data_IF_523280530053
#
_entry.id   IF_523280530053
#
_cell.length_a   1.000
_cell.length_b   1.000
_cell.length_c   1.000
_cell.angle_alpha   90.00
_cell.angle_beta   90.00
_cell.angle_gamma   90.00
#
_symmetry.space_group_name_H-M   'P 1'
#
loop_
_entity.id
_entity.type
_entity.pdbx_description
1 polymer ?
#
# COMPACT_ATOMS: atom_id res chain seq x y z
N UNK A 1 -24.74 40.20 -16.25
CA UNK A 1 -24.00 40.11 -15.17
C UNK A 1 -24.79 39.06 -15.17
N UNK A 2 -24.17 37.57 -15.23
CA UNK A 2 -22.66 36.93 -15.26
C UNK A 2 -22.70 36.91 -13.91
N UNK A 3 -22.03 35.77 -13.70
CA UNK A 3 -21.51 35.20 -12.21
C UNK A 3 -22.07 34.87 -11.01
N UNK A 4 -21.75 33.43 -10.39
CA UNK A 4 -20.54 32.70 -10.59
C UNK A 4 -21.13 31.65 -9.27
N UNK A 5 -21.55 30.58 -10.12
CA UNK A 5 -21.66 29.04 -8.74
C UNK A 5 -21.35 27.72 -9.53
N UNK A 6 -20.77 27.73 -10.85
CA UNK A 6 -21.10 26.54 -11.45
C UNK A 6 -19.16 25.67 -11.74
N UNK A 7 -18.82 26.25 -10.76
CA UNK A 7 -17.06 25.49 -10.67
C UNK A 7 -16.91 24.94 -9.30
N UNK A 8 -17.51 23.55 -9.31
CA UNK A 8 -16.79 22.15 -8.70
C UNK A 8 -17.54 20.95 -8.72
N UNK A 9 -18.36 20.97 -10.22
CA UNK A 9 -19.34 20.08 -10.85
C UNK A 9 -19.44 19.43 -12.12
N UNK A 10 -17.73 19.41 -12.71
CA UNK A 10 -17.13 18.49 -13.52
C UNK A 10 -16.52 17.65 -13.52
N UNK A 11 -16.97 16.20 -13.85
CA UNK A 11 -16.29 15.02 -14.53
C UNK A 11 -15.80 14.22 -13.20
N UNK A 12 -16.88 13.81 -12.27
CA UNK A 12 -16.73 12.80 -12.29
C UNK A 12 -17.48 11.76 -13.23
N UNK A 13 -16.05 11.46 -13.96
CA UNK A 13 -17.07 10.45 -15.10
C UNK A 13 -17.33 8.78 -14.48
N UNK A 14 -19.02 9.03 -15.13
CA UNK A 14 -19.88 7.54 -14.79
C UNK A 14 -19.36 6.44 -15.01
N UNK A 15 -17.59 6.37 -15.57
CA UNK A 15 -17.60 4.92 -15.53
C UNK A 15 -16.80 4.38 -14.85
N UNK A 16 -17.19 3.66 -13.72
CA UNK A 16 -16.74 2.83 -13.17
C UNK A 16 -15.41 2.41 -13.55
N UNK A 17 -14.17 2.33 -13.07
CA UNK A 17 -12.79 2.22 -13.47
C UNK A 17 -13.13 0.68 -13.10
N UNK A 18 -13.03 -0.08 -13.75
CA UNK A 18 -12.54 -1.73 -12.80
C UNK A 18 -11.46 -1.73 -11.97
N UNK A 19 -11.88 -1.74 -10.52
CA UNK A 19 -10.97 -2.21 -9.45
C UNK A 19 -9.50 -2.72 -9.92
N UNK A 20 -8.80 -2.19 -9.18
CA UNK A 20 -7.31 -2.71 -9.76
C UNK A 20 -7.08 -4.24 -9.26
N UNK A 21 -6.93 -4.92 -9.98
CA UNK A 21 -6.99 -6.64 -9.44
C UNK A 21 -5.01 -6.82 -9.22
N UNK A 22 -5.35 -7.45 -8.07
CA UNK A 22 -4.47 -7.67 -7.29
C UNK A 22 -3.69 -9.19 -7.53
N UNK A 23 -3.36 -8.85 -9.26
CA UNK A 23 -3.14 -10.30 -9.52
C UNK A 23 -1.64 -10.93 -9.45
N UNK A 24 -1.57 -12.37 -8.40
CA UNK A 24 -0.29 -12.59 -7.78
C UNK A 24 -0.31 -13.78 -6.82
N UNK A 25 0.66 -14.55 -7.31
CA UNK A 25 0.63 -15.65 -5.34
C UNK A 25 0.99 -14.24 -4.39
N UNK A 26 0.65 -14.58 -3.37
CA UNK A 26 1.67 -14.18 -2.04
C UNK A 26 2.88 -13.60 -1.95
N UNK A 27 3.18 -12.46 -1.27
CA UNK A 27 4.21 -11.67 -1.55
C UNK A 27 5.15 -11.65 -0.78
N UNK A 28 6.32 -12.49 -0.05
CA UNK A 28 7.33 -12.77 0.37
C UNK A 28 8.74 -12.13 0.54
N UNK A 29 8.95 -12.12 -0.88
CA UNK A 29 10.85 -11.58 -0.87
C UNK A 29 10.60 -10.12 -1.02
N UNK A 30 11.26 -9.40 -0.36
CA UNK A 30 11.61 -7.73 -0.76
C UNK A 30 11.40 -7.29 -2.29
N UNK A 31 11.47 -8.21 -2.95
CA UNK A 31 11.15 -8.25 -4.40
C UNK A 31 9.80 -7.69 -5.04
N UNK A 32 9.24 -8.71 -4.40
CA UNK A 32 7.74 -9.00 -4.27
C UNK A 32 6.79 -7.93 -3.58
N UNK A 33 7.42 -7.59 -2.59
CA UNK A 33 7.01 -6.38 -1.45
C UNK A 33 6.80 -5.01 -2.62
N UNK A 34 8.12 -4.41 -3.03
CA UNK A 34 8.71 -3.82 -4.28
C UNK A 34 7.34 -3.81 -5.31
N UNK A 35 7.51 -4.95 -5.82
CA UNK A 35 6.62 -4.89 -7.31
C UNK A 35 5.00 -4.29 -6.40
N UNK A 36 4.65 -5.01 -5.56
CA UNK A 36 3.25 -5.12 -5.24
C UNK A 36 2.82 -3.67 -4.75
N UNK A 37 4.37 -2.97 -4.12
CA UNK A 37 4.27 -1.15 -3.55
C UNK A 37 3.80 -0.40 -4.99
N UNK A 38 4.98 -0.77 -6.27
CA UNK A 38 4.81 -0.17 -7.52
C UNK A 38 3.52 -0.03 -8.08
N UNK A 39 2.99 -1.54 -8.03
CA UNK A 39 1.45 -1.83 -8.70
C UNK A 39 0.43 -0.54 -7.79
N UNK A 40 0.52 -0.39 -6.62
CA UNK A 40 -0.39 0.18 -5.98
C UNK A 40 -0.43 1.81 -6.41
N UNK A 41 0.96 2.56 -6.38
CA UNK A 41 1.88 3.89 -6.41
C UNK A 41 1.55 4.02 -8.11
N UNK A 42 1.45 2.90 -8.65
CA UNK A 42 0.92 3.10 -10.62
C UNK A 42 -0.69 3.60 -10.62
N UNK A 43 -1.47 3.89 -9.56
CA UNK A 43 -2.38 4.50 -9.66
C UNK A 43 -2.69 5.84 -10.02
N UNK A 44 -2.79 6.29 -10.98
CA UNK A 44 -3.04 7.93 -11.10
C UNK A 44 -3.90 8.48 -10.55
N UNK A 45 -4.99 8.19 -9.50
CA UNK A 45 -5.79 8.74 -8.51
C UNK A 45 -5.18 8.82 -7.48
N UNK A 46 -4.33 8.03 -6.98
CA UNK A 46 -3.32 7.68 -5.76
C UNK A 46 -2.41 8.62 -6.09
N UNK A 47 -1.58 8.60 -6.92
CA UNK A 47 -0.57 9.70 -7.20
C UNK A 47 -1.12 11.09 -7.25
N UNK A 48 -2.35 11.42 -7.63
CA UNK A 48 -2.72 12.91 -7.47
C UNK A 48 -3.30 13.19 -6.19
N UNK A 49 -3.69 12.13 -5.31
CA UNK A 49 -3.69 12.48 -3.70
C UNK A 49 -2.42 12.74 -3.27
N UNK A 50 -1.39 11.99 -3.38
CA UNK A 50 -0.62 12.37 -3.33
C UNK A 50 0.48 13.71 -3.30
N UNK A 51 0.58 13.62 -4.31
CA UNK A 51 0.80 15.16 -5.03
C UNK A 51 0.25 15.90 -4.48
N UNK A 52 -1.15 16.59 -4.24
CA UNK A 52 -1.95 17.41 -3.28
C UNK A 52 -2.19 17.54 -1.98
N UNK A 53 -1.58 16.33 -1.48
CA UNK A 53 -1.44 16.49 -0.24
C UNK A 53 -0.62 15.44 1.14
N UNK A 54 -0.08 16.44 1.99
CA UNK A 54 0.40 15.46 2.94
C UNK A 54 -0.25 14.22 3.65
N UNK A 55 0.39 13.12 4.25
CA UNK A 55 -0.26 12.38 4.51
C UNK A 55 0.63 11.62 5.49
N UNK A 56 -0.47 11.65 6.82
CA UNK A 56 0.46 10.57 7.97
C UNK A 56 0.02 9.20 7.49
N UNK A 57 1.11 8.53 7.64
CA UNK A 57 0.28 7.01 7.43
C UNK A 57 0.84 5.62 8.60
N UNK A 58 0.11 4.94 8.48
CA UNK A 58 0.15 3.72 9.40
C UNK A 58 -0.22 2.69 8.44
N UNK A 59 0.82 1.88 8.79
CA UNK A 59 -0.14 0.47 8.56
C UNK A 59 -0.82 -0.71 9.46
N UNK A 60 -1.40 -1.73 8.92
CA UNK A 60 -1.94 -2.47 9.08
C UNK A 60 -1.24 -3.73 9.00
N UNK A 61 -2.10 -5.21 9.21
CA UNK A 61 -1.89 -6.74 8.99
C UNK A 61 -1.15 -6.79 7.25
N UNK A 62 -1.85 -6.25 6.58
CA UNK A 62 -1.84 -6.70 5.14
C UNK A 62 -0.74 -6.18 4.50
N UNK A 63 -0.20 -5.20 4.85
CA UNK A 63 1.11 -4.55 4.46
C UNK A 63 2.38 -5.97 4.97
N UNK A 64 2.11 -6.91 5.75
CA UNK A 64 2.85 -8.49 5.63
C UNK A 64 2.18 -9.34 5.14
N UNK A 65 1.03 -9.60 6.28
CA UNK A 65 0.43 -10.96 5.94
C UNK A 65 -0.95 -10.42 6.57
N UNK A 66 -2.11 -11.29 6.48
CA UNK A 66 -3.41 -11.45 6.89
C UNK A 66 -3.52 -11.66 8.23
N UNK A 67 -3.99 -10.78 9.07
CA UNK A 67 -3.77 -11.79 10.56
C UNK A 67 -3.03 -11.63 11.35
N UNK A 68 -1.46 -11.18 10.93
CA UNK A 68 -0.02 -11.89 11.67
C UNK A 68 -0.19 -10.64 12.83
N UNK A 69 0.34 -11.78 14.03
CA UNK A 69 0.36 -10.69 15.15
C UNK A 69 1.91 -10.98 15.75
N UNK A 70 2.60 -9.53 15.95
CA UNK A 70 4.00 -9.61 16.54
C UNK A 70 4.56 -10.57 15.68
N UNK A 71 5.40 -11.98 15.84
CA UNK A 71 6.19 -12.75 15.66
C UNK A 71 5.47 -13.99 15.31
N UNK A 72 3.98 -13.95 14.95
CA UNK A 72 3.25 -15.04 14.98
C UNK A 72 2.55 -14.73 13.40
N UNK A 73 3.00 -15.77 12.41
CA UNK A 73 2.11 -15.39 11.11
C UNK A 73 0.70 -16.37 10.81
N UNK A 74 -0.52 -16.08 10.28
CA UNK A 74 -1.46 -16.53 9.83
C UNK A 74 -1.48 -18.21 9.78
N UNK A 75 -2.91 -18.49 10.40
CA UNK A 75 -3.05 -19.96 10.31
C UNK A 75 -2.96 -19.79 8.85
N UNK A 76 -2.06 -21.20 8.59
CA UNK A 76 -1.78 -21.67 6.73
C UNK A 76 -0.97 -20.56 6.45
N UNK A 77 0.20 -19.84 6.39
CA UNK A 77 0.79 -19.40 6.20
C UNK A 77 1.79 -19.89 5.04
N UNK A 78 1.88 -19.17 4.14
CA UNK A 78 3.04 -19.79 3.24
C UNK A 78 4.41 -19.43 3.99
N UNK A 79 4.68 -18.49 5.55
CA UNK A 79 5.60 -18.79 6.02
C UNK A 79 5.68 -19.23 7.35
N UNK A 80 5.05 -20.28 7.89
CA UNK A 80 4.62 -21.40 8.79
C UNK A 80 5.38 -20.97 10.26
N UNK A 81 6.83 -20.66 9.61
CA UNK A 81 8.05 -20.62 10.98
C UNK A 81 8.53 -19.13 11.59
N UNK A 82 8.08 -19.04 12.72
CA UNK A 82 8.56 -17.70 13.07
C UNK A 82 9.65 -17.36 12.28
N UNK A 83 10.89 -17.72 12.15
CA UNK A 83 11.90 -17.24 11.37
C UNK A 83 12.10 -16.66 9.93
N UNK A 84 10.80 -17.62 9.47
CA UNK A 84 10.32 -17.49 7.42
C UNK A 84 9.44 -16.29 7.88
N UNK A 85 8.47 -15.87 9.20
CA UNK A 85 8.04 -15.12 8.81
C UNK A 85 8.66 -13.86 9.18
N UNK A 86 9.74 -14.01 10.13
CA UNK A 86 10.02 -12.53 10.25
C UNK A 86 10.87 -12.31 9.71
N UNK A 87 11.45 -13.06 8.71
CA UNK A 87 12.12 -12.61 7.52
C UNK A 87 11.38 -11.95 6.18
N UNK A 88 10.08 -12.55 6.19
CA UNK A 88 9.03 -11.73 5.14
C UNK A 88 8.21 -10.39 5.75
N UNK A 89 7.86 -10.39 7.39
CA UNK A 89 8.05 -9.06 8.02
C UNK A 89 8.72 -7.70 7.69
N UNK A 90 10.61 -8.30 7.37
CA UNK A 90 11.31 -7.02 7.43
C UNK A 90 11.20 -7.02 5.52
N UNK A 91 11.24 -7.89 5.13
CA UNK A 91 10.69 -7.68 3.78
C UNK A 91 9.66 -6.40 3.64
N UNK A 92 8.58 -6.73 4.23
CA UNK A 92 7.58 -5.76 4.11
C UNK A 92 7.71 -4.62 4.73
N UNK A 93 8.24 -4.71 5.84
CA UNK A 93 8.73 -3.34 6.69
C UNK A 93 9.34 -2.33 5.74
N UNK A 94 10.92 -3.29 5.41
CA UNK A 94 11.40 -2.43 4.60
C UNK A 94 10.64 -1.69 3.35
N UNK A 95 10.05 -2.50 2.31
CA UNK A 95 9.33 -1.96 1.00
C UNK A 95 7.90 -0.98 1.84
N UNK A 96 7.66 -0.72 2.90
CA UNK A 96 6.27 -0.08 3.30
C UNK A 96 7.65 1.81 3.13
N UNK A 97 8.40 1.19 4.36
CA UNK A 97 9.19 2.77 4.24
C UNK A 97 9.92 3.01 3.47
N UNK A 98 10.09 2.44 2.35
CA UNK A 98 10.60 2.73 1.04
C UNK A 98 9.75 3.82 -0.11
N UNK A 99 8.36 3.40 0.48
CA UNK A 99 7.08 4.07 -0.82
C UNK A 99 6.04 4.52 -0.04
N UNK A 100 6.85 5.18 1.47
CA UNK A 100 5.95 6.29 2.61
C UNK A 100 6.42 7.18 2.69
N UNK A 101 5.76 7.99 2.93
CA UNK A 101 6.72 9.44 3.40
C UNK A 101 7.13 9.51 4.44
N UNK A 102 8.38 8.80 5.21
CA UNK A 102 8.60 8.29 6.34
C UNK A 102 9.55 9.39 6.89
N UNK A 103 9.82 9.86 8.38
CA UNK A 103 11.56 10.29 8.98
C UNK A 103 12.15 9.28 8.69
N UNK A 104 13.83 9.77 8.69
CA UNK A 104 14.70 8.48 8.97
C UNK A 104 14.53 7.38 10.19
N UNK A 105 14.05 8.46 11.52
CA UNK A 105 14.03 7.84 12.74
C UNK A 105 12.98 6.50 12.72
N UNK A 106 12.02 6.19 11.30
CA UNK A 106 11.12 5.30 11.31
C UNK A 106 11.80 4.23 10.30
N UNK A 107 13.29 4.19 9.74
CA UNK A 107 13.90 3.17 9.30
C UNK A 107 13.72 1.43 10.29
N UNK A 108 13.49 0.70 9.88
CA UNK A 108 13.07 -0.46 10.64
C UNK A 108 14.74 -1.48 10.75
#
# INVERSE_FOLDING_TARGET
MQETWACFALAISETAVPGREHNGPEIITLADYRKRHALYKGDEDMQEAHRLFPFIVTFDDHEVENNYADAIPEEGSETPTMRRFLKSRTAGYQAYYENMPLRPSSMP
#
